data_IF_349884650340
#
_entry.id   IF_349884650340
#
_cell.length_a   1.000
_cell.length_b   1.000
_cell.length_c   1.000
_cell.angle_alpha   90.00
_cell.angle_beta   90.00
_cell.angle_gamma   90.00
#
_symmetry.space_group_name_H-M   'P 1'
#
loop_
_entity.id
_entity.type
_entity.pdbx_description
1 polymer ?
#
# COMPACT_ATOMS: atom_id res chain seq x y z
N UNK A 1 -5.50 8.96 8.98
CA UNK A 1 -4.58 8.29 8.22
C UNK A 1 -4.67 9.20 6.87
N UNK A 2 -5.74 8.80 6.07
CA UNK A 2 -6.12 8.95 4.74
C UNK A 2 -4.89 10.74 4.39
N UNK A 3 -5.90 11.59 5.13
CA UNK A 3 -4.90 12.96 4.65
C UNK A 3 -3.83 12.85 4.53
N UNK A 4 -2.64 11.99 5.41
CA UNK A 4 -1.13 11.99 6.15
C UNK A 4 -0.60 11.05 4.87
N UNK A 5 -1.43 9.76 4.53
CA UNK A 5 -1.21 9.51 3.24
C UNK A 5 -1.26 9.96 1.93
N UNK A 6 -2.23 11.41 1.63
CA UNK A 6 -2.52 12.03 0.72
C UNK A 6 -1.17 13.18 1.17
N UNK A 7 -1.11 13.88 1.48
CA UNK A 7 0.28 14.29 1.92
C UNK A 7 1.96 13.67 1.84
N UNK A 8 1.99 12.81 1.89
CA UNK A 8 3.33 12.27 1.59
C UNK A 8 3.25 11.59 0.25
N UNK A 9 2.32 11.25 -0.58
CA UNK A 9 2.12 11.07 -2.06
C UNK A 9 2.35 12.66 -2.87
N UNK A 10 1.82 13.62 -2.08
CA UNK A 10 1.86 14.58 -2.62
C UNK A 10 3.94 15.23 -2.69
N UNK A 11 4.29 14.58 -1.52
CA UNK A 11 5.83 15.23 -1.84
C UNK A 11 6.32 14.29 -2.54
N UNK A 12 5.98 13.13 -2.73
CA UNK A 12 7.11 12.21 -3.60
C UNK A 12 6.69 12.78 -5.01
N UNK A 13 5.17 13.18 -5.61
CA UNK A 13 5.19 13.86 -6.46
C UNK A 13 6.13 14.59 -7.16
N UNK A 14 6.51 15.97 -6.08
CA UNK A 14 7.40 16.93 -6.39
C UNK A 14 8.85 16.59 -5.85
N UNK A 15 9.17 15.15 -5.37
CA UNK A 15 10.46 14.71 -5.71
C UNK A 15 11.52 14.72 -7.04
N UNK A 16 12.54 14.64 -7.00
CA UNK A 16 13.39 15.35 -7.78
C UNK A 16 14.58 14.26 -7.47
N UNK A 17 15.05 13.45 -8.28
CA UNK A 17 16.01 12.75 -8.31
C UNK A 17 17.02 12.97 -9.63
N UNK A 18 18.34 13.89 -9.13
CA UNK A 18 19.33 14.24 -10.59
C UNK A 18 18.89 15.10 -11.44
N UNK A 19 18.07 16.06 -10.88
CA UNK A 19 17.08 16.89 -11.79
C UNK A 19 15.28 16.49 -12.35
N UNK A 20 15.64 15.40 -12.27
CA UNK A 20 14.50 14.46 -13.22
C UNK A 20 13.43 14.53 -12.88
N UNK A 21 12.51 14.52 -12.97
CA UNK A 21 10.56 14.21 -12.60
C UNK A 21 10.75 12.21 -12.16
N UNK A 22 10.90 11.88 -11.41
CA UNK A 22 10.53 10.10 -11.32
C UNK A 22 9.14 10.31 -11.48
N UNK A 23 9.44 9.04 -12.70
CA UNK A 23 8.10 8.21 -13.08
C UNK A 23 7.62 7.30 -11.71
N UNK A 24 6.61 8.51 -11.38
CA UNK A 24 5.79 7.42 -9.67
C UNK A 24 4.11 6.52 -10.29
N UNK A 25 4.66 5.82 -10.13
CA UNK A 25 3.04 5.07 -9.96
C UNK A 25 2.75 4.46 -8.37
N UNK A 26 1.05 4.24 -8.34
CA UNK A 26 0.84 4.60 -7.07
C UNK A 26 -0.53 3.10 -6.93
N UNK A 27 -0.22 2.05 -6.00
CA UNK A 27 -1.43 1.54 -6.03
C UNK A 27 -1.79 1.26 -4.54
N UNK A 28 -3.29 1.36 -4.39
CA UNK A 28 -3.83 1.05 -3.51
C UNK A 28 -4.43 0.20 -2.79
N UNK A 29 -4.44 -0.71 -1.40
CA UNK A 29 -4.84 -1.30 -1.01
C UNK A 29 -5.72 -0.98 0.52
N UNK A 30 -6.59 -1.64 0.54
CA UNK A 30 -7.52 -1.37 1.88
C UNK A 30 -7.56 -2.52 2.77
N UNK A 31 -6.97 -2.68 3.64
CA UNK A 31 -6.80 -4.54 4.60
C UNK A 31 -7.98 -3.75 5.96
N UNK A 32 -8.55 -5.10 7.11
CA UNK A 32 -8.67 -5.16 7.63
C UNK A 32 -10.37 -4.36 7.97
N UNK A 33 -10.58 -4.40 7.11
CA UNK A 33 -12.25 -4.16 6.95
C UNK A 33 -13.20 -5.78 6.83
N UNK A 34 -14.06 -5.36 8.42
CA UNK A 34 -14.51 -6.37 8.60
C UNK A 34 -15.33 -7.16 7.61
N UNK A 35 -16.01 -6.07 6.59
CA UNK A 35 -17.04 -6.66 5.62
C UNK A 35 -15.94 -7.05 4.25
N UNK A 36 -14.68 -7.37 3.98
CA UNK A 36 -13.35 -8.40 2.91
C UNK A 36 -13.93 -9.71 3.52
N UNK A 37 -13.42 -10.49 2.52
CA UNK A 37 -13.61 -11.79 2.89
C UNK A 37 -12.47 -12.17 3.41
N UNK A 38 -12.65 -13.15 4.24
CA UNK A 38 -12.45 -14.01 5.25
C UNK A 38 -10.76 -14.64 4.07
N UNK A 39 -11.15 -15.29 2.90
CA UNK A 39 -10.63 -16.03 1.98
C UNK A 39 -9.52 -15.48 1.32
N UNK A 40 -9.60 -13.75 1.35
CA UNK A 40 -8.58 -12.99 0.72
C UNK A 40 -7.77 -12.20 2.09
N UNK A 41 -7.64 -13.26 2.87
CA UNK A 41 -7.42 -12.55 4.17
C UNK A 41 -7.24 -11.17 4.90
N UNK A 42 -8.91 -10.67 4.30
CA UNK A 42 -9.41 -9.40 4.46
C UNK A 42 -8.55 -8.33 3.71
N UNK A 43 -7.75 -8.35 2.49
CA UNK A 43 -7.09 -7.76 1.89
C UNK A 43 -7.87 -7.04 0.85
N UNK A 44 -8.01 -5.99 0.32
CA UNK A 44 -8.57 -5.94 -1.22
C UNK A 44 -7.66 -4.82 -1.98
N UNK A 45 -7.40 -5.28 -2.87
CA UNK A 45 -6.70 -4.28 -4.20
C UNK A 45 -7.66 -3.20 -4.66
N UNK A 46 -7.79 -2.27 -4.17
CA UNK A 46 -8.70 -0.84 -4.69
C UNK A 46 -8.62 -0.10 -5.88
N UNK A 47 -6.41 -0.10 -6.07
CA UNK A 47 -6.19 0.29 -7.16
C UNK A 47 -5.38 -0.30 -8.02
N UNK A 48 -5.03 -1.17 -8.81
CA UNK A 48 -3.38 -1.01 -9.16
C UNK A 48 -2.40 0.01 -9.42
N UNK A 49 -1.43 -0.74 -9.65
CA UNK A 49 -0.56 0.98 -9.90
C UNK A 49 -0.83 1.83 -11.35
N UNK A 50 -0.61 2.66 -10.70
CA UNK A 50 -1.29 3.52 -11.68
C UNK A 50 -0.69 4.99 -11.60
N UNK A 51 -0.39 6.05 -12.78
CA UNK A 51 0.01 7.37 -12.57
C UNK A 51 -0.96 8.49 -12.55
N UNK A 52 -2.12 8.10 -12.67
CA UNK A 52 -2.91 8.75 -12.20
C UNK A 52 -3.23 9.07 -10.97
N UNK A 53 -2.97 10.39 -10.71
CA UNK A 53 -2.84 11.08 -9.26
C UNK A 53 -4.47 11.15 -8.80
N UNK A 54 -5.43 11.65 -9.66
CA UNK A 54 -6.66 11.91 -9.67
C UNK A 54 -7.24 11.17 -9.16
N UNK A 55 -7.17 9.96 -9.66
CA UNK A 55 -7.97 8.17 -9.70
C UNK A 55 -7.56 7.92 -8.01
N UNK A 56 -6.22 7.83 -8.02
CA UNK A 56 -5.79 7.89 -6.54
C UNK A 56 -6.15 8.23 -5.36
N UNK A 57 -6.34 9.76 -5.97
CA UNK A 57 -6.90 10.38 -4.51
C UNK A 57 -8.54 10.23 -4.57
N UNK A 58 -9.74 9.84 -5.83
CA UNK A 58 -10.40 9.84 -5.66
C UNK A 58 -10.58 8.30 -4.81
N UNK A 59 -9.91 7.28 -5.23
CA UNK A 59 -10.51 5.96 -4.54
C UNK A 59 -9.89 6.16 -2.73
N UNK A 60 -8.55 6.52 -2.87
CA UNK A 60 -8.25 7.13 -1.71
C UNK A 60 -9.62 7.47 -0.64
N UNK A 61 -9.96 8.53 -0.95
CA UNK A 61 -11.00 9.78 0.08
C UNK A 61 -12.44 8.61 0.12
N UNK A 62 -12.87 7.89 -1.09
CA UNK A 62 -14.08 6.89 -1.41
C UNK A 62 -14.20 5.93 -0.18
N UNK A 63 -12.56 5.55 -0.06
CA UNK A 63 -12.67 4.29 1.21
C UNK A 63 -13.13 4.63 2.31
N UNK A 64 -14.39 3.48 3.13
CA UNK A 64 -14.84 3.55 3.98
C UNK A 64 -14.28 2.88 5.27
N UNK A 65 -14.15 3.47 6.81
CA UNK A 65 -13.30 2.92 8.00
C UNK A 65 -14.42 1.82 8.81
N UNK A 66 -14.52 0.57 8.11
CA UNK A 66 -15.46 0.14 9.56
C UNK A 66 -13.96 -0.64 10.67
N UNK A 67 -13.76 -0.59 11.36
CA UNK A 67 -12.93 -1.10 12.29
C UNK A 67 -12.85 -2.13 12.30
N UNK A 68 -12.01 -2.95 12.43
CA UNK A 68 -11.11 -4.62 12.45
C UNK A 68 -9.85 -4.71 12.52
N UNK A 69 -9.45 -6.11 11.75
CA UNK A 69 -8.25 -6.71 12.60
C UNK A 69 -7.00 -6.35 12.05
N UNK A 70 -5.88 -5.58 12.08
CA UNK A 70 -4.81 -4.98 11.48
C UNK A 70 -3.71 -6.49 10.81
N UNK A 71 -4.57 -6.99 9.65
CA UNK A 71 -3.76 -7.77 8.53
C UNK A 71 -2.53 -7.34 7.96
N UNK A 72 -1.86 -6.37 8.67
CA UNK A 72 -0.51 -5.77 8.02
C UNK A 72 0.27 -7.11 7.40
N UNK A 73 0.40 -7.75 8.26
CA UNK A 73 1.97 -8.96 7.08
C UNK A 73 1.17 -9.47 6.59
N UNK A 74 0.10 -9.91 6.06
CA UNK A 74 -0.88 -10.01 4.98
C UNK A 74 -1.12 -8.97 3.81
N UNK A 75 -1.26 -7.64 4.33
CA UNK A 75 -1.09 -6.53 3.40
C UNK A 75 0.10 -6.84 2.59
N UNK A 76 0.86 -6.53 3.12
CA UNK A 76 2.38 -6.29 2.64
C UNK A 76 2.57 -7.78 1.51
N UNK A 77 2.76 -9.08 2.24
CA UNK A 77 2.70 -10.04 1.36
C UNK A 77 1.96 -9.97 -0.05
N UNK A 78 0.50 -9.75 0.07
CA UNK A 78 -0.55 -9.88 -1.20
C UNK A 78 0.17 -8.54 -1.90
N UNK A 79 0.27 -7.50 -1.64
CA UNK A 79 1.52 -6.44 -2.46
C UNK A 79 2.78 -7.04 -3.59
N UNK A 80 3.30 -7.79 -2.89
CA UNK A 80 4.14 -8.02 -3.63
C UNK A 80 4.23 -9.36 -4.32
N UNK A 81 3.40 -10.22 -4.09
CA UNK A 81 2.61 -10.81 -5.05
C UNK A 81 2.13 -10.58 -6.04
N UNK A 82 0.68 -9.46 -5.80
CA UNK A 82 0.04 -9.25 -6.83
C UNK A 82 0.22 -8.42 -7.93
N UNK A 83 1.12 -7.23 -6.95
CA UNK A 83 1.39 -6.29 -8.08
C UNK A 83 2.73 -6.26 -8.55
N UNK A 84 2.59 -5.70 -10.23
CA UNK A 84 4.40 -6.20 -11.21
C UNK A 84 5.15 -4.65 -10.51
N UNK A 85 5.92 -5.07 -9.84
CA UNK A 85 6.73 -4.41 -8.69
C UNK A 85 7.93 -3.78 -9.86
N UNK A 86 7.88 -3.19 -10.96
CA UNK A 86 8.60 -3.09 -12.16
C UNK A 86 10.39 -3.47 -11.94
N UNK A 87 10.48 -4.33 -12.80
CA UNK A 87 12.25 -5.46 -12.45
C UNK A 87 13.54 -4.09 -12.62
N UNK A 88 13.34 -2.98 -12.60
CA UNK A 88 14.43 -1.61 -12.90
C UNK A 88 15.12 -1.62 -11.14
N UNK A 89 16.63 -1.82 -11.04
CA UNK A 89 17.27 -2.22 -9.97
C UNK A 89 17.48 -0.66 -9.34
N UNK A 90 17.45 0.08 -10.36
CA UNK A 90 17.62 1.40 -9.53
C UNK A 90 16.41 2.03 -9.02
N UNK A 91 15.06 1.50 -8.80
CA UNK A 91 13.86 2.33 -8.82
C UNK A 91 13.63 2.15 -7.16
N UNK A 92 12.57 3.56 -6.45
CA UNK A 92 13.08 3.46 -5.34
C UNK A 92 11.14 2.65 -5.11
N UNK A 93 10.74 1.95 -4.19
CA UNK A 93 10.04 0.95 -4.18
C UNK A 93 9.68 1.13 -2.76
N UNK A 94 8.63 1.62 -2.15
CA UNK A 94 7.97 2.14 -0.52
C UNK A 94 6.66 1.54 -0.66
N UNK A 95 6.25 0.52 0.62
CA UNK A 95 5.19 0.27 0.96
C UNK A 95 4.92 1.07 2.13
N UNK A 96 3.66 2.01 2.41
CA UNK A 96 2.63 3.05 2.97
C UNK A 96 2.17 1.92 4.09
N UNK A 97 1.91 1.63 5.23
CA UNK A 97 1.10 0.94 6.08
C UNK A 97 0.37 2.18 6.83
N UNK A 98 -0.80 2.09 7.01
CA UNK A 98 -1.59 3.50 7.96
C UNK A 98 -2.42 2.61 8.77
N UNK A 99 -2.44 2.32 10.02
CA UNK A 99 -3.45 1.46 10.75
C UNK A 99 -2.87 2.17 12.03
N UNK A 100 -3.81 1.44 12.95
CA UNK A 100 -3.69 1.81 14.22
C UNK A 100 -3.61 0.76 15.77
N UNK A 101 -3.88 -0.17 15.11
CA UNK A 101 -3.68 -1.25 15.64
C UNK A 101 -2.25 -1.89 15.70
N UNK A 102 -1.87 -3.46 16.58
CA UNK A 102 -0.32 -3.84 16.45
C UNK A 102 -0.61 -4.86 15.10
N UNK A 103 1.10 -5.13 14.45
CA UNK A 103 0.95 -5.23 13.00
C UNK A 103 1.19 -6.90 13.60
N UNK A 104 1.33 -6.93 14.53
CA UNK A 104 1.26 -9.07 15.38
C UNK A 104 -0.05 -9.73 14.59
N UNK A 105 -1.07 -8.89 14.54
CA UNK A 105 -2.32 -9.82 13.95
C UNK A 105 -2.18 -10.29 12.87
N UNK A 106 -3.08 -11.44 12.76
CA UNK A 106 -3.20 -12.23 11.59
C UNK A 106 -2.11 -13.52 11.44
N UNK A 107 -2.14 -14.78 10.64
CA UNK A 107 -1.60 -15.34 10.18
C UNK A 107 -0.16 -15.08 9.73
N UNK A 108 0.29 -14.39 8.81
CA UNK A 108 1.48 -13.85 8.24
C UNK A 108 2.29 -13.26 8.97
N UNK A 109 3.39 -13.39 9.86
CA UNK A 109 4.10 -12.35 10.75
C UNK A 109 4.56 -11.24 10.08
N UNK A 110 4.45 -9.83 10.23
CA UNK A 110 4.85 -8.54 9.53
C UNK A 110 6.86 -8.45 9.09
N UNK A 111 7.09 -9.20 10.61
CA UNK A 111 8.69 -9.41 10.29
C UNK A 111 8.87 -10.35 9.13
N UNK A 112 8.28 -11.72 8.77
CA UNK A 112 8.69 -12.34 7.55
C UNK A 112 8.39 -11.81 6.27
N UNK A 113 6.98 -11.03 6.19
CA UNK A 113 6.40 -10.34 4.85
C UNK A 113 7.61 -8.94 4.74
N UNK A 114 8.10 -8.31 5.69
CA UNK A 114 9.24 -7.22 5.60
C UNK A 114 10.73 -7.90 4.90
N UNK A 115 10.82 -9.29 5.12
CA UNK A 115 11.81 -9.79 4.89
C UNK A 115 11.82 -10.31 3.68
N UNK A 116 10.77 -10.48 2.72
CA UNK A 116 10.41 -10.53 1.56
C UNK A 116 10.50 -9.72 0.78
N UNK A 117 10.08 -8.11 1.23
CA UNK A 117 10.68 -6.94 0.56
C UNK A 117 11.78 -6.56 0.38
N UNK A 118 12.71 -7.10 1.31
CA UNK A 118 14.09 -6.39 0.69
C UNK A 118 14.39 -7.12 -0.19
N UNK A 119 14.14 -7.98 -0.46
CA UNK A 119 14.42 -8.99 -1.80
C UNK A 119 14.36 -7.95 -3.58
#
# INVERSE_FOLDING_TARGET
AKSQLWKILNELTRARKDGQVPDLQIALYEYGNSGLSAQTGYIRQVQPFTNDMDLVSEKLFSLTTNGGEEFCGQAIYSSLNELQWGAIPSSLRLIYIAGNEPFTQGRVPYATACSLAKE
#
